data_IF_238253604697
#
_entry.id   IF_238253604697
#
_cell.length_a   1.000
_cell.length_b   1.000
_cell.length_c   1.000
_cell.angle_alpha   90.00
_cell.angle_beta   90.00
_cell.angle_gamma   90.00
#
_symmetry.space_group_name_H-M   'P 1'
#
loop_
_entity.id
_entity.type
_entity.pdbx_description
1 polymer ?
#
# COMPACT_ATOMS: atom_id res chain seq x y z
N UNK A 1 8.83 88.48 -5.33
CA UNK A 1 8.31 87.60 -5.81
C UNK A 1 8.80 86.71 -6.21
N UNK A 2 9.45 85.66 -5.38
CA UNK A 2 8.78 84.45 -5.18
C UNK A 2 8.14 83.56 -6.40
N UNK A 3 8.76 82.40 -6.22
CA UNK A 3 8.21 80.45 -6.34
C UNK A 3 9.09 79.80 -6.69
N UNK A 4 9.45 78.73 -5.85
CA UNK A 4 9.03 77.53 -5.68
C UNK A 4 10.25 76.75 -7.01
N UNK A 5 10.44 75.71 -6.82
CA UNK A 5 10.65 74.66 -5.71
C UNK A 5 11.38 73.26 -6.30
N UNK A 6 12.02 72.58 -5.62
CA UNK A 6 12.44 70.96 -5.61
C UNK A 6 11.85 70.26 -6.72
N UNK A 7 13.18 69.82 -7.73
CA UNK A 7 13.37 68.36 -8.19
C UNK A 7 14.72 67.74 -7.91
N UNK A 8 15.02 67.32 -6.93
CA UNK A 8 16.50 66.49 -6.97
C UNK A 8 16.34 66.16 -5.14
N UNK A 9 16.11 64.92 -4.90
CA UNK A 9 16.03 63.59 -4.27
C UNK A 9 14.68 62.68 -3.96
N UNK A 10 14.91 61.57 -4.70
CA UNK A 10 14.05 59.99 -4.40
C UNK A 10 15.12 59.02 -5.69
N UNK A 11 15.81 59.02 -5.63
CA UNK A 11 16.12 57.35 -6.15
C UNK A 11 17.61 56.56 -5.98
N UNK A 12 17.86 56.60 -4.59
CA UNK A 12 18.95 55.72 -4.94
C UNK A 12 18.18 54.27 -3.44
N UNK A 13 17.27 54.64 -3.05
CA UNK A 13 16.49 53.86 -1.70
C UNK A 13 16.14 52.41 -2.29
N UNK A 14 15.85 52.07 -3.43
CA UNK A 14 15.40 50.83 -4.14
C UNK A 14 16.22 49.87 -4.30
N UNK A 15 17.63 50.02 -4.93
CA UNK A 15 17.98 49.16 -5.32
C UNK A 15 19.46 48.67 -4.47
N UNK A 16 19.53 49.35 -3.54
CA UNK A 16 20.45 48.68 -1.78
C UNK A 16 19.83 48.10 -1.54
N UNK A 17 18.49 47.82 -0.96
CA UNK A 17 17.52 47.00 -0.66
C UNK A 17 17.42 45.80 -1.30
N UNK A 18 17.35 45.44 -2.67
CA UNK A 18 17.39 44.43 -3.47
C UNK A 18 18.71 43.67 -3.46
N UNK A 19 19.72 44.21 -2.88
CA UNK A 19 21.01 43.61 -2.56
C UNK A 19 21.62 43.11 -1.30
N UNK A 20 20.96 44.08 -0.19
CA UNK A 20 21.11 43.35 1.00
C UNK A 20 19.77 42.21 1.14
N UNK A 21 18.70 42.14 0.63
CA UNK A 21 18.14 40.58 0.63
C UNK A 21 18.51 38.93 0.02
N UNK A 22 19.23 39.50 -1.24
CA UNK A 22 20.34 38.34 -1.08
C UNK A 22 21.74 37.80 -0.61
N UNK A 23 21.73 38.70 0.11
CA UNK A 23 22.80 38.47 1.13
C UNK A 23 22.85 37.72 2.51
N UNK A 24 21.49 37.61 2.59
CA UNK A 24 20.57 36.90 4.19
C UNK A 24 20.72 35.32 3.70
N UNK A 25 22.06 34.70 3.85
CA UNK A 25 22.93 33.31 4.09
C UNK A 25 21.64 33.23 5.39
N UNK A 26 21.00 32.63 4.76
CA UNK A 26 20.57 31.31 5.85
C UNK A 26 20.83 31.26 7.20
N UNK A 27 20.93 31.20 7.86
CA UNK A 27 21.67 30.65 9.34
C UNK A 27 22.01 29.42 9.41
N UNK A 28 22.81 28.88 9.42
CA UNK A 28 23.43 27.34 9.04
C UNK A 28 22.30 26.35 10.60
N UNK A 29 21.47 25.95 9.70
CA UNK A 29 20.95 24.95 11.23
C UNK A 29 21.06 23.63 10.46
N UNK A 30 21.34 22.69 10.91
CA UNK A 30 22.24 21.34 10.68
C UNK A 30 21.56 20.76 8.99
N UNK A 31 20.05 21.30 9.19
CA UNK A 31 19.89 21.04 7.98
C UNK A 31 19.97 21.12 6.35
N UNK A 32 20.76 22.75 6.81
CA UNK A 32 21.36 23.37 5.54
C UNK A 32 22.59 22.78 5.04
N UNK A 33 23.39 22.41 6.39
CA UNK A 33 24.74 21.49 5.52
C UNK A 33 24.48 20.54 5.33
N UNK A 34 23.72 19.23 5.57
CA UNK A 34 23.17 18.26 4.94
C UNK A 34 23.07 18.39 3.57
N UNK A 35 21.68 19.33 3.60
CA UNK A 35 21.19 19.56 2.10
C UNK A 35 22.54 19.88 0.92
N UNK A 36 23.25 20.92 1.11
CA UNK A 36 24.38 21.54 1.14
C UNK A 36 25.36 20.25 0.53
N UNK A 37 25.50 19.16 0.79
CA UNK A 37 26.44 18.24 1.17
C UNK A 37 25.61 16.98 -0.31
N UNK A 38 23.92 16.83 0.49
CA UNK A 38 23.38 16.04 -1.02
C UNK A 38 23.78 16.84 -2.63
N UNK A 39 22.97 18.10 -2.46
CA UNK A 39 23.54 18.21 -3.79
C UNK A 39 24.65 18.27 -4.36
N UNK A 40 25.66 18.79 -3.30
CA UNK A 40 27.59 18.39 -3.89
C UNK A 40 27.54 16.99 -4.00
N UNK A 41 27.29 16.12 -3.55
CA UNK A 41 27.21 14.59 -3.94
C UNK A 41 26.47 14.37 -5.05
N UNK A 42 25.22 14.78 -5.21
CA UNK A 42 24.30 14.29 -6.49
C UNK A 42 24.95 15.21 -7.95
N UNK A 43 25.96 16.65 -7.51
CA UNK A 43 26.73 17.22 -8.85
C UNK A 43 27.70 16.36 -9.35
N UNK A 44 28.47 15.72 -8.43
CA UNK A 44 29.46 15.25 -8.43
C UNK A 44 29.74 13.57 -9.03
N UNK A 45 28.13 13.11 -9.25
CA UNK A 45 27.86 11.87 -9.88
C UNK A 45 27.78 11.21 -8.90
N UNK A 46 27.40 11.25 -7.62
CA UNK A 46 27.84 10.13 -6.51
C UNK A 46 26.33 9.32 -6.53
N UNK A 47 25.09 9.73 -7.61
CA UNK A 47 24.56 8.81 -8.03
C UNK A 47 24.05 8.36 -9.00
N UNK A 48 25.14 8.02 -9.65
CA UNK A 48 25.49 7.62 -10.98
C UNK A 48 25.84 6.03 -11.20
N UNK A 49 26.36 5.77 -10.24
CA UNK A 49 26.69 4.34 -10.02
C UNK A 49 25.80 3.42 -9.03
N UNK A 50 24.72 3.90 -8.34
CA UNK A 50 23.46 3.18 -7.86
C UNK A 50 23.19 1.95 -8.11
N UNK A 51 23.33 1.14 -7.00
CA UNK A 51 22.96 -0.14 -7.50
C UNK A 51 21.45 -0.18 -8.50
N UNK A 52 21.33 -0.92 -9.53
CA UNK A 52 19.47 -1.05 -10.02
C UNK A 52 19.33 0.24 -10.41
N UNK A 53 19.97 1.38 -10.89
CA UNK A 53 19.42 2.74 -11.62
C UNK A 53 19.50 2.30 -12.92
N UNK A 54 18.06 2.96 -13.15
CA UNK A 54 17.61 2.41 -14.87
C UNK A 54 17.24 1.23 -15.10
N UNK A 55 17.45 0.47 -13.93
CA UNK A 55 16.80 -1.20 -14.38
C UNK A 55 15.08 -1.14 -14.19
N UNK A 56 14.68 -1.36 -15.03
CA UNK A 56 12.68 -2.03 -14.42
C UNK A 56 12.47 -2.63 -13.01
N UNK A 57 11.78 -2.63 -12.68
CA UNK A 57 11.41 -2.92 -11.25
C UNK A 57 11.00 -3.91 -11.52
N UNK A 58 11.82 -5.38 -11.27
CA UNK A 58 10.93 -6.38 -11.40
C UNK A 58 9.79 -6.72 -10.28
N UNK A 59 8.61 -6.71 -10.56
CA UNK A 59 7.57 -7.14 -10.08
C UNK A 59 7.69 -8.67 -9.91
N UNK A 60 7.33 -9.35 -9.13
CA UNK A 60 7.20 -10.51 -9.27
C UNK A 60 5.55 -10.88 -9.09
N UNK A 61 5.82 -11.92 -10.04
CA UNK A 61 3.96 -11.96 -10.74
C UNK A 61 3.54 -13.19 -9.49
N UNK A 62 2.50 -12.43 -8.93
CA UNK A 62 1.86 -12.67 -7.73
C UNK A 62 0.86 -11.98 -6.96
N UNK A 63 -0.01 -12.07 -5.82
CA UNK A 63 -0.62 -10.95 -5.31
C UNK A 63 0.96 -10.82 -4.15
N UNK A 64 1.20 -9.09 -4.14
CA UNK A 64 2.19 -8.47 -3.38
C UNK A 64 2.18 -9.02 -1.99
N UNK A 65 0.76 -9.43 -0.96
CA UNK A 65 0.33 -9.19 0.42
C UNK A 65 0.47 -11.50 0.27
N UNK A 66 0.50 -12.19 -0.78
CA UNK A 66 0.99 -13.51 -0.28
C UNK A 66 2.72 -13.47 -1.18
N UNK A 67 3.41 -12.30 -1.95
CA UNK A 67 4.87 -12.41 -1.44
C UNK A 67 5.22 -12.23 -0.69
N UNK A 68 5.14 -10.56 0.10
CA UNK A 68 5.20 -10.52 1.79
C UNK A 68 5.24 -11.54 2.92
N UNK A 69 3.86 -12.12 2.80
CA UNK A 69 3.62 -13.19 3.80
C UNK A 69 4.39 -14.46 3.40
N UNK A 70 4.80 -15.21 2.70
CA UNK A 70 5.59 -16.07 2.74
C UNK A 70 7.37 -15.84 2.57
N UNK A 71 7.63 -14.32 2.29
CA UNK A 71 8.94 -14.24 2.43
C UNK A 71 8.90 -13.76 3.77
N UNK A 72 7.98 -13.35 5.27
CA UNK A 72 7.96 -13.19 6.60
C UNK A 72 7.32 -14.79 7.32
N UNK A 73 7.43 -16.18 6.40
CA UNK A 73 6.97 -17.20 6.68
C UNK A 73 5.60 -17.28 7.82
N UNK A 74 4.54 -16.27 7.13
CA UNK A 74 4.02 -16.01 7.85
C UNK A 74 2.28 -16.31 6.96
N UNK A 75 1.73 -17.31 8.08
CA UNK A 75 0.39 -17.84 6.96
C UNK A 75 -0.60 -16.49 7.41
N UNK A 76 -1.65 -15.96 6.90
CA UNK A 76 -2.77 -15.67 7.26
C UNK A 76 -4.07 -16.67 7.74
N UNK A 77 -4.88 -16.27 8.97
CA UNK A 77 -5.67 -17.29 9.22
C UNK A 77 -7.10 -17.33 8.26
N UNK A 78 -7.15 -16.30 7.70
CA UNK A 78 -8.19 -16.62 6.95
C UNK A 78 -7.61 -17.74 5.73
N UNK A 79 -6.55 -17.73 5.32
CA UNK A 79 -5.68 -18.53 4.58
C UNK A 79 -6.07 -19.94 4.83
N UNK A 80 -5.87 -20.04 6.43
CA UNK A 80 -5.77 -21.71 6.87
C UNK A 80 -7.74 -22.14 7.59
N UNK A 81 -8.50 -21.03 7.25
CA UNK A 81 -10.00 -21.18 7.49
C UNK A 81 -10.50 -21.81 6.43
N UNK A 82 -9.77 -20.93 4.74
CA UNK A 82 -10.17 -21.33 3.75
C UNK A 82 -10.12 -22.90 3.44
N UNK A 83 -8.69 -23.07 3.78
CA UNK A 83 -8.41 -24.81 3.84
C UNK A 83 -9.36 -25.65 4.31
N UNK A 84 -9.89 -25.37 5.61
CA UNK A 84 -10.64 -25.65 6.52
C UNK A 84 -12.22 -26.03 6.17
N UNK A 85 -12.69 -24.76 5.33
CA UNK A 85 -14.17 -24.83 5.19
C UNK A 85 -14.12 -26.00 3.90
N UNK A 86 -12.79 -25.24 2.94
CA UNK A 86 -12.97 -26.96 1.56
C UNK A 86 -12.83 -28.37 2.04
N UNK A 87 -11.81 -28.42 2.87
CA UNK A 87 -12.27 -30.10 3.51
C UNK A 87 -13.32 -30.09 4.08
N UNK A 88 -14.23 -29.47 4.94
CA UNK A 88 -15.32 -30.04 5.15
C UNK A 88 -16.24 -29.84 4.41
N UNK A 89 -16.39 -29.37 3.08
CA UNK A 89 -17.33 -29.00 2.11
C UNK A 89 -17.10 -30.40 1.66
N UNK A 90 -15.60 -30.96 1.15
CA UNK A 90 -15.47 -32.10 0.40
C UNK A 90 -15.66 -33.11 1.57
N UNK A 91 -15.67 -33.57 3.08
CA UNK A 91 -16.30 -34.16 3.28
C UNK A 91 -17.44 -34.42 3.61
N UNK A 92 -18.20 -33.32 3.43
CA UNK A 92 -19.58 -33.66 3.49
C UNK A 92 -20.46 -34.64 1.50
N UNK A 93 -19.31 -33.78 0.52
CA UNK A 93 -19.60 -33.94 -0.48
C UNK A 93 -19.15 -35.61 -0.64
N UNK A 94 -18.10 -36.19 -0.30
CA UNK A 94 -17.96 -37.46 0.00
C UNK A 94 -18.90 -38.67 0.79
N UNK A 95 -19.75 -37.79 1.09
CA UNK A 95 -21.08 -38.76 1.78
C UNK A 95 -21.57 -39.66 0.99
N UNK A 96 -21.77 -40.70 1.08
CA UNK A 96 -22.82 -41.20 -0.42
C UNK A 96 -24.01 -41.20 -0.75
N UNK A 97 -24.53 -40.86 0.96
CA UNK A 97 -25.99 -40.48 0.69
C UNK A 97 -26.64 -39.12 0.46
N UNK A 98 -26.70 -38.34 -0.86
CA UNK A 98 -26.88 -36.92 -0.49
C UNK A 98 -28.19 -36.87 0.58
N UNK A 99 -29.24 -37.83 0.88
CA UNK A 99 -30.07 -37.29 1.75
C UNK A 99 -29.72 -37.38 3.01
N UNK A 100 -28.16 -37.69 3.55
CA UNK A 100 -27.62 -37.47 4.74
C UNK A 100 -26.75 -36.56 5.27
N UNK A 101 -27.08 -35.60 4.20
CA UNK A 101 -26.04 -33.87 4.33
C UNK A 101 -27.13 -33.57 5.65
N UNK A 102 -26.39 -33.60 6.81
CA UNK A 102 -27.08 -33.06 8.21
C UNK A 102 -27.41 -31.64 7.89
N UNK A 103 -28.19 -30.69 8.00
CA UNK A 103 -28.65 -29.43 8.06
C UNK A 103 -27.39 -28.53 9.25
N UNK A 104 -27.22 -29.16 9.99
CA UNK A 104 -26.07 -28.78 10.91
C UNK A 104 -24.78 -28.93 10.95
N UNK A 105 -24.15 -29.95 10.23
CA UNK A 105 -23.01 -29.34 9.73
C UNK A 105 -22.91 -28.39 8.44
N UNK A 106 -23.66 -27.99 7.36
CA UNK A 106 -24.18 -26.91 6.86
C UNK A 106 -24.01 -25.78 7.12
N UNK A 107 -25.08 -25.35 8.66
CA UNK A 107 -25.05 -24.51 9.05
C UNK A 107 -23.64 -24.23 9.98
N UNK A 108 -22.53 -25.11 10.30
CA UNK A 108 -21.01 -25.18 10.89
C UNK A 108 -20.59 -24.37 10.00
N UNK A 109 -20.51 -25.31 8.66
CA UNK A 109 -19.31 -24.53 7.58
C UNK A 109 -19.84 -22.91 7.32
N UNK A 110 -21.27 -22.75 7.68
CA UNK A 110 -22.14 -21.49 6.92
C UNK A 110 -21.23 -20.36 7.95
N UNK A 111 -21.20 -20.63 9.24
CA UNK A 111 -20.86 -19.93 10.48
C UNK A 111 -19.03 -19.91 9.85
N UNK A 112 -18.61 -20.80 9.56
CA UNK A 112 -16.84 -20.85 9.19
C UNK A 112 -16.71 -19.84 7.98
N UNK A 113 -17.62 -19.93 7.06
CA UNK A 113 -17.96 -18.82 5.81
C UNK A 113 -18.18 -17.68 6.36
N UNK A 114 -19.10 -17.46 7.59
CA UNK A 114 -19.49 -15.78 8.29
C UNK A 114 -17.97 -14.84 8.61
N UNK A 115 -17.64 -15.99 9.17
CA UNK A 115 -15.90 -15.74 10.25
C UNK A 115 -15.07 -15.10 8.73
N UNK A 116 -14.75 -16.28 7.86
CA UNK A 116 -13.98 -16.20 6.70
C UNK A 116 -14.30 -14.41 6.16
N UNK A 117 -15.74 -14.26 6.11
CA UNK A 117 -16.31 -13.21 4.91
C UNK A 117 -15.68 -11.68 5.76
N UNK A 118 -15.84 -11.95 7.18
CA UNK A 118 -15.05 -10.58 8.04
C UNK A 118 -13.43 -10.53 8.04
N UNK A 119 -12.75 -11.73 7.62
CA UNK A 119 -11.50 -11.45 8.23
C UNK A 119 -10.67 -11.32 6.76
N UNK A 120 -11.07 -11.35 5.68
CA UNK A 120 -10.98 -11.25 4.09
C UNK A 120 -10.17 -9.83 4.00
N UNK A 121 -9.48 -9.56 3.47
CA UNK A 121 -9.08 -7.83 3.35
C UNK A 121 -9.37 -7.36 1.90
N UNK A 122 -10.12 -8.45 1.66
CA UNK A 122 -11.08 -7.78 -0.16
C UNK A 122 -12.15 -8.28 0.12
N UNK A 123 -13.21 -7.38 -0.03
CA UNK A 123 -14.89 -7.96 -0.60
C UNK A 123 -14.95 -9.13 -1.62
N UNK A 124 -14.00 -8.74 -2.52
CA UNK A 124 -14.32 -9.77 -3.77
C UNK A 124 -14.23 -11.48 -3.08
N UNK A 125 -13.51 -11.60 -2.07
CA UNK A 125 -12.52 -12.98 -1.70
C UNK A 125 -13.67 -13.34 -0.97
N UNK A 126 -14.62 -12.78 -0.53
CA UNK A 126 -16.22 -13.30 0.01
C UNK A 126 -16.97 -14.54 -0.24
N UNK A 127 -17.20 -15.05 0.03
CA UNK A 127 -18.35 -16.22 -0.39
C UNK A 127 -19.46 -16.39 0.15
N UNK A 128 -20.25 -16.91 -0.74
CA UNK A 128 -22.14 -17.09 -0.34
C UNK A 128 -21.55 -18.82 0.97
N UNK A 129 -23.14 -18.34 1.71
CA UNK A 129 -23.25 -19.38 2.22
C UNK A 129 -23.87 -20.57 1.55
N UNK A 130 -23.51 -21.88 1.63
CA UNK A 130 -23.96 -23.33 1.93
C UNK A 130 -25.67 -23.66 1.89
N UNK A 131 -26.00 -24.50 1.02
CA UNK A 131 -27.22 -25.20 1.21
C UNK A 131 -27.40 -26.59 0.43
N UNK A 132 -27.81 -27.18 1.18
CA UNK A 132 -27.97 -29.02 1.06
C UNK A 132 -27.89 -29.23 -1.12
N UNK A 133 -28.87 -28.25 -1.74
CA UNK A 133 -28.89 -27.68 -3.07
C UNK A 133 -27.65 -27.39 -3.54
N UNK A 134 -26.69 -26.59 -3.20
CA UNK A 134 -25.35 -25.70 -3.48
C UNK A 134 -23.94 -26.53 -3.47
N UNK A 135 -24.13 -27.47 -2.96
CA UNK A 135 -22.91 -27.70 -2.00
C UNK A 135 -21.62 -27.94 -3.12
N UNK A 136 -22.45 -28.75 -4.32
CA UNK A 136 -21.45 -29.14 -5.47
C UNK A 136 -20.85 -27.87 -6.14
N UNK A 137 -21.95 -26.85 -6.34
CA UNK A 137 -21.43 -25.54 -7.36
C UNK A 137 -20.69 -24.81 -5.92
N UNK A 138 -20.82 -25.22 -5.18
CA UNK A 138 -19.95 -23.50 -3.66
C UNK A 138 -18.76 -24.91 -4.01
N UNK A 139 -18.11 -25.68 -3.84
CA UNK A 139 -17.01 -26.38 -3.35
C UNK A 139 -16.00 -25.89 -4.71
N UNK A 140 -16.53 -25.97 -5.81
CA UNK A 140 -15.43 -25.53 -7.30
C UNK A 140 -15.30 -24.04 -7.23
N UNK A 141 -15.71 -23.13 -6.29
CA UNK A 141 -15.65 -21.66 -6.08
C UNK A 141 -14.45 -21.79 -4.78
N UNK A 142 -14.40 -22.76 -3.99
CA UNK A 142 -13.35 -22.93 -2.83
C UNK A 142 -11.89 -24.24 -3.36
N UNK A 143 -11.78 -24.31 -3.75
CA UNK A 143 -10.91 -24.82 -4.96
C UNK A 143 -9.70 -23.77 -5.24
#
# INVERSE_FOLDING_TARGET
>A
MDLNNDAKEMAPAAEENQQKEKERRPMSTSSGLLESAIDKFAREGGFDDLPLKGKPIKIEDGDVLASIMKNANYQPVWVELRKEIAADIKRLLDLQDPNAIPEAEVEAINQKIMKYNRIVPNPQLQKGLLSGTNLHAAYDKWE
#
